data_IF_947706813555
#
_entry.id   IF_947706813555
#
_cell.length_a   1.000
_cell.length_b   1.000
_cell.length_c   1.000
_cell.angle_alpha   90.00
_cell.angle_beta   90.00
_cell.angle_gamma   90.00
#
_symmetry.space_group_name_H-M   'P 1'
#
loop_
_entity.id
_entity.type
_entity.pdbx_description
1 polymer ?
#
# COMPACT_ATOMS: atom_id res chain seq x y z
N UNK A 1 -47.97 -8.48 40.73
CA UNK A 1 -47.75 -8.05 39.79
C UNK A 1 -49.03 -8.75 39.23
N UNK A 2 -49.35 -7.26 38.29
CA UNK A 2 -50.15 -7.09 37.19
C UNK A 2 -49.64 -8.03 35.65
N UNK A 3 -50.84 -8.56 35.11
CA UNK A 3 -50.32 -8.17 33.49
C UNK A 3 -50.98 -7.95 32.85
N UNK A 4 -50.75 -6.88 31.96
CA UNK A 4 -51.17 -6.22 30.79
C UNK A 4 -52.05 -6.82 30.00
N UNK A 5 -51.00 -7.68 29.60
CA UNK A 5 -51.40 -8.50 28.18
C UNK A 5 -50.16 -9.69 28.23
N UNK A 6 -51.30 -10.70 27.29
CA UNK A 6 -51.23 -12.46 27.40
C UNK A 6 -49.54 -12.50 26.95
N UNK A 7 -48.58 -12.86 27.71
CA UNK A 7 -47.17 -13.67 26.77
C UNK A 7 -47.38 -14.44 26.12
N UNK A 8 -46.39 -14.74 25.26
CA UNK A 8 -46.61 -15.97 24.02
C UNK A 8 -46.08 -17.05 25.06
N UNK A 9 -45.71 -18.17 24.86
CA UNK A 9 -44.81 -19.41 25.13
C UNK A 9 -43.68 -19.26 24.45
N UNK A 10 -42.62 -19.29 25.22
CA UNK A 10 -41.22 -18.76 24.70
C UNK A 10 -40.76 -17.66 24.39
N UNK A 11 -42.11 -16.64 25.07
CA UNK A 11 -41.98 -14.86 24.26
C UNK A 11 -40.35 -14.27 25.49
N UNK A 12 -39.55 -13.90 25.15
CA UNK A 12 -38.31 -13.23 25.50
C UNK A 12 -37.25 -14.50 26.46
N UNK A 13 -37.62 -15.75 26.08
CA UNK A 13 -36.87 -16.79 26.23
C UNK A 13 -35.52 -16.80 25.36
N UNK A 14 -34.48 -16.73 25.56
CA UNK A 14 -33.26 -17.55 24.84
C UNK A 14 -32.67 -18.88 25.27
N UNK A 15 -33.21 -19.64 24.39
CA UNK A 15 -32.34 -21.07 24.23
C UNK A 15 -30.81 -21.07 24.19
N UNK A 16 -30.58 -22.38 24.79
CA UNK A 16 -29.16 -23.06 24.63
C UNK A 16 -28.61 -23.07 23.38
N UNK A 17 -27.46 -22.34 22.60
CA UNK A 17 -27.36 -22.64 20.91
C UNK A 17 -28.15 -21.81 19.83
N UNK A 18 -28.85 -20.56 20.85
CA UNK A 18 -29.78 -20.02 19.86
C UNK A 18 -29.53 -19.02 18.52
N UNK A 19 -28.05 -18.80 18.79
CA UNK A 19 -26.95 -18.12 17.91
C UNK A 19 -26.09 -18.83 17.47
N UNK A 20 -25.24 -19.72 17.83
CA UNK A 20 -24.20 -20.57 17.98
C UNK A 20 -24.05 -21.92 18.84
N UNK A 21 -23.89 -22.91 17.38
CA UNK A 21 -23.94 -24.05 18.47
C UNK A 21 -22.31 -24.70 18.93
N UNK A 22 -22.26 -25.75 19.81
CA UNK A 22 -20.16 -25.86 20.02
C UNK A 22 -19.96 -26.78 18.91
N UNK A 23 -18.89 -26.25 18.45
CA UNK A 23 -18.40 -26.81 17.23
C UNK A 23 -18.92 -25.96 15.88
N UNK A 24 -19.34 -25.17 15.82
CA UNK A 24 -19.35 -24.01 14.48
C UNK A 24 -18.25 -23.21 14.77
N UNK A 25 -17.72 -22.69 13.59
CA UNK A 25 -16.88 -22.12 13.18
C UNK A 25 -17.25 -20.61 13.21
N UNK A 26 -16.86 -20.02 14.60
CA UNK A 26 -17.32 -18.43 14.62
C UNK A 26 -17.17 -17.46 13.90
N UNK A 27 -15.49 -17.32 13.52
CA UNK A 27 -14.72 -16.81 12.77
C UNK A 27 -13.87 -17.97 11.55
N UNK A 28 -13.57 -17.21 10.17
CA UNK A 28 -12.72 -17.68 9.46
C UNK A 28 -11.84 -17.23 9.09
N UNK A 29 -10.38 -17.78 8.89
CA UNK A 29 -8.74 -17.71 8.69
C UNK A 29 -8.96 -16.69 8.03
N UNK A 30 -8.00 -15.68 8.07
CA UNK A 30 -7.55 -14.49 7.05
C UNK A 30 -8.58 -13.42 7.23
N UNK A 31 -9.07 -13.04 8.28
CA UNK A 31 -10.22 -12.05 8.75
C UNK A 31 -9.52 -10.96 9.10
N UNK A 32 -9.19 -9.11 9.06
CA UNK A 32 -8.79 -8.89 10.33
C UNK A 32 -9.38 -8.58 11.39
N UNK A 33 -8.86 -8.77 12.80
CA UNK A 33 -9.85 -8.32 13.63
C UNK A 33 -9.89 -6.76 14.13
N UNK A 34 -11.32 -7.15 14.40
CA UNK A 34 -11.47 -5.43 14.39
C UNK A 34 -12.45 -5.61 16.10
N UNK A 35 -12.67 -4.41 16.22
CA UNK A 35 -13.63 -4.63 18.03
C UNK A 35 -14.69 -5.35 17.61
N UNK A 36 -15.43 -5.69 16.74
CA UNK A 36 -16.61 -6.65 16.94
C UNK A 36 -15.69 -8.36 17.18
N UNK A 37 -14.80 -8.81 16.31
CA UNK A 37 -14.33 -9.49 16.18
C UNK A 37 -13.76 -10.03 17.71
N UNK A 38 -12.90 -9.05 17.99
CA UNK A 38 -12.19 -9.16 19.83
C UNK A 38 -13.71 -8.94 20.81
N UNK A 39 -14.44 -8.73 20.28
CA UNK A 39 -15.47 -8.78 21.32
C UNK A 39 -16.21 -10.43 21.17
N UNK A 40 -16.88 -11.30 19.82
CA UNK A 40 -16.66 -12.24 19.90
C UNK A 40 -16.00 -13.28 20.55
N UNK A 41 -14.47 -13.51 19.99
CA UNK A 41 -13.88 -13.66 21.17
C UNK A 41 -13.53 -13.89 22.52
N UNK A 42 -13.89 -12.61 23.46
CA UNK A 42 -14.11 -12.39 24.43
C UNK A 42 -14.79 -12.99 25.15
N UNK A 43 -16.23 -13.41 24.40
CA UNK A 43 -17.62 -13.57 24.61
C UNK A 43 -17.38 -15.37 24.70
N UNK A 44 -16.73 -15.76 23.72
CA UNK A 44 -16.25 -17.48 23.47
C UNK A 44 -15.12 -17.73 24.66
N UNK A 45 -14.58 -16.80 25.54
CA UNK A 45 -13.58 -17.27 26.44
C UNK A 45 -12.32 -17.25 25.98
N UNK A 46 -12.46 -17.14 24.83
CA UNK A 46 -10.82 -17.27 23.73
C UNK A 46 -9.89 -16.49 24.29
N UNK A 47 -8.55 -16.53 25.22
CA UNK A 47 -7.88 -15.75 25.36
C UNK A 47 -6.85 -15.92 24.90
N UNK A 48 -6.40 -16.44 23.91
CA UNK A 48 -5.36 -16.80 22.68
C UNK A 48 -5.88 -17.47 21.60
N UNK A 49 -5.87 -16.49 19.94
CA UNK A 49 -5.79 -16.96 19.37
C UNK A 49 -4.63 -17.03 18.37
N UNK A 50 -4.66 -17.68 17.19
CA UNK A 50 -3.41 -18.20 16.51
C UNK A 50 -3.41 -16.84 15.31
N UNK A 51 -2.70 -15.88 15.12
CA UNK A 51 -2.53 -15.12 14.34
C UNK A 51 -1.49 -14.92 13.05
N UNK A 52 -1.72 -14.42 12.22
CA UNK A 52 -0.63 -14.42 10.88
C UNK A 52 0.37 -13.14 11.67
N UNK A 53 1.77 -13.61 11.85
CA UNK A 53 3.09 -12.76 12.01
C UNK A 53 2.87 -11.10 11.04
N UNK A 54 3.18 -10.03 11.69
CA UNK A 54 3.35 -9.06 10.43
C UNK A 54 3.86 -8.85 9.59
N UNK A 55 3.60 -8.58 8.27
CA UNK A 55 5.55 -8.66 7.53
C UNK A 55 6.04 -7.80 7.60
N UNK A 56 7.71 -7.99 7.58
CA UNK A 56 8.24 -7.20 7.70
C UNK A 56 9.07 -6.45 6.38
N UNK A 57 9.08 -5.13 6.20
CA UNK A 57 9.65 -4.45 4.84
C UNK A 57 10.57 -3.71 5.21
N UNK A 58 11.81 -4.10 4.79
CA UNK A 58 12.53 -3.07 4.21
C UNK A 58 12.33 -1.77 3.66
N UNK A 59 13.19 -1.10 4.12
CA UNK A 59 13.54 0.15 3.04
C UNK A 59 14.64 1.04 2.88
N UNK A 60 15.17 1.15 1.59
CA UNK A 60 16.31 1.14 0.99
C UNK A 60 15.70 2.60 0.26
N UNK A 61 17.01 3.33 0.35
CA UNK A 61 16.81 4.27 -0.54
C UNK A 61 18.45 4.47 -1.26
N UNK A 62 17.79 4.73 -2.78
CA UNK A 62 19.49 4.21 -3.76
C UNK A 62 19.36 6.03 -4.33
N UNK A 63 20.72 6.69 -4.48
CA UNK A 63 20.83 8.09 -5.12
C UNK A 63 22.10 8.70 -4.09
N UNK A 64 22.83 9.14 -4.85
CA UNK A 64 24.45 10.21 -4.39
C UNK A 64 23.82 11.34 -3.66
N UNK A 65 22.85 12.04 -4.25
CA UNK A 65 22.43 13.16 -3.67
C UNK A 65 21.62 12.79 -2.18
N UNK A 66 21.06 11.83 -1.73
CA UNK A 66 20.39 11.93 -0.92
C UNK A 66 21.05 11.56 0.35
N UNK A 67 20.39 12.80 1.52
CA UNK A 67 20.96 13.03 2.78
C UNK A 67 19.94 12.67 3.65
N UNK A 68 20.29 12.60 5.30
CA UNK A 68 19.30 12.06 6.02
C UNK A 68 18.97 13.28 6.65
N UNK A 69 17.76 12.99 7.30
CA UNK A 69 16.83 14.95 7.34
C UNK A 69 17.68 15.48 8.45
N UNK A 70 18.77 15.07 9.16
CA UNK A 70 19.40 15.73 10.05
C UNK A 70 20.77 16.42 9.49
N UNK A 71 20.76 16.14 8.11
CA UNK A 71 22.21 16.90 7.32
C UNK A 71 22.06 18.16 6.91
N UNK A 72 23.16 19.11 7.08
CA UNK A 72 23.03 20.47 6.29
C UNK A 72 23.62 19.92 4.65
N UNK A 73 22.89 20.22 3.89
CA UNK A 73 22.47 20.46 2.68
C UNK A 73 23.94 20.94 2.17
N UNK A 74 24.15 20.16 0.88
CA UNK A 74 25.68 20.67 -0.03
C UNK A 74 24.35 20.90 -1.04
N UNK A 75 25.18 21.55 -1.98
CA UNK A 75 24.76 22.10 -3.66
C UNK A 75 24.18 20.81 -4.09
N UNK A 76 23.24 20.45 -4.81
CA UNK A 76 22.74 19.16 -5.62
C UNK A 76 22.63 18.07 -4.60
N UNK A 77 22.50 18.29 -3.70
CA UNK A 77 21.89 17.28 -2.25
C UNK A 77 20.41 17.95 -1.78
N UNK A 78 19.80 16.46 -1.10
CA UNK A 78 18.44 16.95 -1.45
C UNK A 78 17.69 15.49 0.02
N UNK A 79 16.87 15.96 0.68
CA UNK A 79 16.25 14.86 1.94
C UNK A 79 15.90 13.67 1.00
N UNK A 80 15.93 12.42 1.37
CA UNK A 80 15.66 11.28 1.11
C UNK A 80 14.00 11.22 1.86
N UNK A 81 12.88 11.89 1.18
CA UNK A 81 11.33 11.94 1.87
C UNK A 81 10.78 10.79 1.63
N UNK A 82 11.24 9.84 0.49
CA UNK A 82 10.35 8.80 0.18
C UNK A 82 10.84 7.60 1.46
N UNK A 83 12.08 7.49 1.72
CA UNK A 83 12.32 6.42 3.15
C UNK A 83 11.05 6.63 4.40
N UNK A 84 11.03 8.09 4.57
CA UNK A 84 9.74 8.54 5.50
C UNK A 84 8.27 8.76 5.32
N UNK A 85 7.88 8.61 3.88
CA UNK A 85 6.63 8.21 3.41
C UNK A 85 6.62 7.03 3.15
N UNK A 86 6.91 6.01 2.74
CA UNK A 86 7.33 4.50 2.96
C UNK A 86 7.15 4.01 4.17
N UNK A 87 8.09 4.65 5.27
CA UNK A 87 7.65 4.06 6.43
C UNK A 87 5.97 4.26 7.06
N UNK A 88 6.13 5.21 7.11
CA UNK A 88 4.25 5.70 7.59
C UNK A 88 3.42 4.89 6.96
N UNK A 89 3.54 4.55 5.44
CA UNK A 89 2.45 4.05 4.65
C UNK A 89 2.57 2.50 4.38
N UNK A 90 4.13 1.87 5.02
CA UNK A 90 3.69 0.60 5.63
C UNK A 90 3.25 0.17 6.65
N UNK A 91 3.27 0.97 8.07
CA UNK A 91 3.04 0.69 9.31
C UNK A 91 1.39 0.46 9.02
N UNK A 92 1.01 1.94 8.17
CA UNK A 92 -0.61 1.92 7.80
C UNK A 92 -1.13 0.62 7.25
N UNK A 93 -0.21 -0.24 6.18
CA UNK A 93 -0.68 -1.37 5.79
C UNK A 93 -0.42 -2.15 6.78
N UNK A 94 0.15 -2.37 8.31
CA UNK A 94 -0.35 -3.41 9.35
C UNK A 94 1.22 -3.84 9.42
N UNK A 95 1.96 -3.35 8.85
CA UNK A 95 3.45 -4.30 8.58
C UNK A 95 4.16 -3.35 9.33
N UNK A 96 5.82 -4.42 9.62
CA UNK A 96 6.50 -3.59 10.25
C UNK A 96 7.30 -2.96 9.42
N UNK A 97 7.99 -1.96 9.32
CA UNK A 97 9.38 -1.07 8.41
C UNK A 97 10.27 -1.20 9.12
N UNK A 98 10.97 -1.31 8.39
CA UNK A 98 12.89 -1.59 9.12
C UNK A 98 13.32 -0.60 7.44
N UNK A 99 13.60 1.25 7.91
CA UNK A 99 14.46 1.87 7.40
C UNK A 99 15.96 1.69 7.92
N UNK A 100 16.34 1.34 6.19
CA UNK A 100 17.82 0.68 5.92
C UNK A 100 18.80 2.18 6.12
N UNK A 101 18.45 3.28 5.18
CA UNK A 101 19.06 4.36 5.04
C UNK A 101 19.16 4.19 3.36
N UNK A 102 20.15 5.55 3.02
CA UNK A 102 20.60 5.52 1.68
C UNK A 102 21.87 4.51 1.56
N UNK A 103 21.85 3.84 0.63
CA UNK A 103 22.92 3.41 -0.40
C UNK A 103 23.82 4.46 -1.67
N UNK A 104 24.99 4.18 -1.46
CA UNK A 104 25.08 4.78 -2.66
C UNK A 104 24.75 4.20 -4.13
N UNK A 105 25.25 4.89 -5.18
CA UNK A 105 24.56 4.33 -6.67
C UNK A 105 25.94 3.65 -6.95
N UNK A 106 26.21 2.55 -6.48
CA UNK A 106 27.23 1.81 -6.45
C UNK A 106 27.11 0.05 -6.60
N UNK A 107 26.73 -1.15 -7.84
CA UNK A 107 26.17 -2.11 -7.64
C UNK A 107 26.54 -3.02 -6.51
N UNK A 108 27.83 -2.93 -5.88
CA UNK A 108 28.12 -3.45 -4.74
C UNK A 108 27.48 -3.03 -3.23
N UNK A 109 27.82 -2.04 -3.17
CA UNK A 109 26.85 -1.43 -1.86
C UNK A 109 25.42 -1.68 -1.91
N UNK A 110 24.67 -1.86 -3.19
CA UNK A 110 23.40 -2.19 -3.40
C UNK A 110 23.09 -3.86 -2.98
N UNK A 111 23.74 -4.87 -3.53
CA UNK A 111 23.59 -5.92 -3.32
C UNK A 111 24.11 -5.86 -2.03
N UNK A 112 24.87 -5.77 -1.31
CA UNK A 112 25.30 -6.10 0.22
C UNK A 112 24.38 -5.59 1.24
N UNK A 113 23.02 -4.41 0.53
CA UNK A 113 22.06 -3.52 1.29
C UNK A 113 21.28 -4.64 0.98
N UNK A 114 20.72 -5.65 -0.32
CA UNK A 114 19.93 -6.18 -0.21
C UNK A 114 19.85 -7.56 0.24
N UNK A 115 21.09 -7.77 0.31
CA UNK A 115 21.87 -8.97 1.44
C UNK A 115 21.40 -8.99 2.47
N UNK A 116 21.94 -7.78 3.61
CA UNK A 116 21.33 -7.22 4.89
C UNK A 116 19.70 -7.29 5.07
N UNK A 117 19.02 -6.74 3.98
CA UNK A 117 17.70 -6.75 3.69
C UNK A 117 16.92 -8.16 4.09
N UNK A 118 17.48 -8.71 3.00
CA UNK A 118 17.27 -10.89 3.02
C UNK A 118 16.96 -11.31 3.85
N UNK A 119 17.81 -10.56 5.46
CA UNK A 119 18.01 -11.87 6.53
C UNK A 119 16.96 -11.10 7.56
N UNK A 120 16.01 -10.41 7.38
CA UNK A 120 15.46 -9.64 8.43
C UNK A 120 13.98 -9.65 7.45
N UNK A 121 13.89 -8.64 6.23
CA UNK A 121 12.68 -8.63 5.76
C UNK A 121 12.22 -9.36 4.56
N UNK A 122 10.78 -9.58 4.54
CA UNK A 122 10.16 -10.56 3.90
C UNK A 122 9.84 -9.49 2.24
N UNK A 123 9.67 -8.29 2.58
CA UNK A 123 9.73 -7.39 1.73
C UNK A 123 10.79 -6.59 1.47
N UNK A 124 11.39 -6.10 0.19
CA UNK A 124 12.33 -5.13 0.11
C UNK A 124 11.62 -3.84 -0.73
N UNK A 125 11.59 -2.89 -0.21
CA UNK A 125 11.47 -1.55 -1.17
C UNK A 125 12.52 -0.92 -1.08
N UNK A 126 12.94 -0.49 -2.61
CA UNK A 126 14.36 0.40 -2.73
C UNK A 126 13.68 1.59 -3.80
N UNK A 127 13.73 2.97 -2.99
CA UNK A 127 13.29 3.93 -3.91
C UNK A 127 14.74 4.52 -4.21
N UNK A 128 14.97 5.01 -5.36
CA UNK A 128 15.60 5.73 -6.15
C UNK A 128 16.21 4.74 -7.39
N UNK A 129 17.43 5.52 -7.55
CA UNK A 129 18.20 4.94 -8.85
C UNK A 129 17.49 4.31 -10.11
N UNK A 130 16.32 4.51 -10.47
CA UNK A 130 15.95 3.60 -11.30
C UNK A 130 15.46 5.05 -12.64
N UNK A 131 16.67 5.24 -13.32
CA UNK A 131 16.82 6.40 -14.69
C UNK A 131 16.53 5.40 -15.60
N UNK A 132 16.73 5.32 -17.07
CA UNK A 132 16.67 4.82 -18.19
C UNK A 132 18.06 4.15 -18.47
N UNK A 133 19.23 4.42 -17.22
CA UNK A 133 20.65 4.20 -17.44
C UNK A 133 20.94 3.06 -16.05
N UNK A 134 20.14 3.21 -15.12
CA UNK A 134 20.27 2.29 -13.80
C UNK A 134 19.74 1.11 -13.71
N UNK A 135 18.92 1.11 -14.40
CA UNK A 135 17.81 -0.73 -14.36
C UNK A 135 18.61 -1.34 -14.67
N UNK A 136 20.31 -0.73 -15.96
CA UNK A 136 20.78 -2.27 -16.29
C UNK A 136 21.83 -2.91 -15.17
N UNK A 137 22.52 -2.18 -14.23
CA UNK A 137 22.72 -2.32 -12.99
C UNK A 137 21.97 -3.33 -11.87
N UNK A 138 20.96 -2.02 -11.34
CA UNK A 138 20.30 -3.12 -10.18
C UNK A 138 19.66 -4.57 -10.99
N UNK A 139 19.18 -4.71 -12.29
CA UNK A 139 19.08 -6.09 -12.33
C UNK A 139 20.27 -7.17 -12.42
N UNK A 140 21.08 -6.63 -12.91
CA UNK A 140 22.41 -7.60 -12.92
C UNK A 140 22.60 -7.76 -11.54
N UNK A 141 22.74 -7.07 -10.12
CA UNK A 141 22.63 -6.94 -8.59
C UNK A 141 21.77 -7.87 -8.57
N UNK A 142 19.96 -7.80 -8.62
CA UNK A 142 19.28 -9.01 -8.74
C UNK A 142 19.64 -10.29 -8.84
N UNK A 143 20.06 -10.07 -10.09
CA UNK A 143 19.58 -11.81 -11.24
C UNK A 143 21.48 -12.01 -9.89
N UNK A 144 22.62 -11.79 -9.87
CA UNK A 144 23.97 -12.28 -8.93
C UNK A 144 23.44 -12.72 -7.86
N UNK A 145 22.12 -11.87 -7.17
CA UNK A 145 21.88 -12.78 -5.83
C UNK A 145 20.81 -14.07 -6.01
N UNK A 146 20.26 -13.95 -7.07
CA UNK A 146 19.50 -15.24 -7.55
C UNK A 146 18.10 -14.83 -7.52
N UNK A 147 17.57 -13.85 -7.63
CA UNK A 147 16.33 -13.54 -7.88
C UNK A 147 15.82 -13.58 -9.40
N UNK A 148 14.38 -14.17 -8.90
CA UNK A 148 13.83 -14.12 -10.21
C UNK A 148 12.88 -12.35 -10.60
N UNK A 149 13.15 -12.35 -11.33
CA UNK A 149 12.61 -10.63 -12.29
C UNK A 149 11.53 -11.08 -12.76
N UNK A 150 10.23 -10.58 -12.58
CA UNK A 150 9.40 -10.16 -13.18
C UNK A 150 8.56 -9.36 -13.53
N UNK A 151 8.56 -8.19 -13.69
CA UNK A 151 8.61 -6.68 -14.24
C UNK A 151 9.75 -5.66 -14.20
N UNK A 152 9.45 -5.13 -15.41
CA UNK A 152 10.98 -3.26 -14.80
C UNK A 152 10.23 -2.38 -14.85
N UNK A 153 8.58 -2.28 -15.47
CA UNK A 153 7.84 -1.33 -16.15
C UNK A 153 6.44 -1.62 -16.06
N UNK A 154 5.35 -0.31 -15.69
CA UNK A 154 4.06 -0.97 -15.96
C UNK A 154 3.75 0.19 -17.04
N UNK A 155 2.21 0.42 -17.39
CA UNK A 155 1.42 1.36 -18.24
C UNK A 155 0.83 2.43 -17.59
N UNK A 156 1.73 2.56 -16.46
CA UNK A 156 0.86 3.93 -15.60
C UNK A 156 1.57 5.55 -15.40
N UNK A 157 1.10 6.57 -15.18
CA UNK A 157 1.66 7.55 -14.72
C UNK A 157 0.80 8.41 -13.90
N UNK A 158 1.82 8.77 -12.82
CA UNK A 158 3.36 8.88 -12.70
C UNK A 158 3.59 7.03 -12.20
N UNK A 159 5.12 6.76 -12.58
CA UNK A 159 5.71 5.74 -11.72
C UNK A 159 5.67 4.84 -12.64
N UNK A 160 5.91 5.30 -13.97
CA UNK A 160 6.48 3.82 -15.15
C UNK A 160 7.29 2.82 -14.62
N UNK A 161 8.66 3.50 -13.68
CA UNK A 161 9.31 2.24 -13.06
C UNK A 161 9.20 1.79 -12.17
N UNK A 162 8.88 0.71 -12.34
CA UNK A 162 8.80 -0.58 -11.02
C UNK A 162 9.47 -1.99 -11.59
N UNK A 163 10.32 -1.84 -10.33
CA UNK A 163 10.99 -3.43 -10.50
C UNK A 163 10.38 -4.48 -9.89
N UNK A 164 9.75 -5.34 -10.05
CA UNK A 164 9.41 -6.72 -9.27
C UNK A 164 10.20 -7.44 -9.68
N UNK A 165 11.03 -8.52 -8.52
CA UNK A 165 11.51 -9.60 -8.44
C UNK A 165 11.15 -10.47 -6.98
N UNK A 166 11.59 -11.84 -7.07
CA UNK A 166 11.43 -12.20 -5.76
C UNK A 166 12.76 -13.17 -5.73
N UNK A 167 13.18 -13.45 -4.46
CA UNK A 167 14.29 -14.24 -3.84
C UNK A 167 13.98 -15.71 -2.85
N UNK A 168 13.92 -16.63 -3.73
CA UNK A 168 14.15 -17.76 -3.56
C UNK A 168 14.51 -17.98 -1.59
N UNK A 169 13.80 -18.78 -0.81
CA UNK A 169 14.13 -18.37 0.48
C UNK A 169 14.26 -19.90 0.84
N UNK A 170 15.39 -20.28 1.78
CA UNK A 170 15.43 -21.77 1.97
C UNK A 170 14.29 -21.45 3.66
N UNK A 171 13.44 -22.99 3.35
CA UNK A 171 12.37 -23.51 4.39
C UNK A 171 12.73 -23.11 5.75
N UNK A 172 14.64 -23.24 6.13
CA UNK A 172 14.70 -23.27 7.50
C UNK A 172 14.40 -22.39 7.80
N UNK A 173 13.78 -20.64 7.64
CA UNK A 173 13.14 -19.56 8.11
C UNK A 173 11.77 -19.57 8.73
N UNK A 174 11.12 -20.86 8.58
CA UNK A 174 9.70 -20.89 9.13
C UNK A 174 8.58 -20.23 8.15
N UNK A 175 8.89 -19.98 7.26
CA UNK A 175 8.08 -19.05 6.03
C UNK A 175 8.67 -19.46 4.40
N UNK A 176 7.91 -20.38 3.94
CA UNK A 176 7.93 -20.99 2.43
C UNK A 176 8.07 -19.68 1.50
N UNK A 177 7.54 -18.43 2.00
CA UNK A 177 7.59 -17.77 0.79
C UNK A 177 8.96 -17.04 0.63
N UNK A 178 9.16 -16.80 -1.18
CA UNK A 178 9.92 -16.11 -1.34
C UNK A 178 9.83 -14.55 -1.22
N UNK A 179 11.13 -13.72 -0.40
CA UNK A 179 11.40 -12.55 -0.29
C UNK A 179 10.90 -11.95 -1.62
N UNK A 180 9.99 -10.51 -1.57
CA UNK A 180 9.43 -9.84 -2.65
C UNK A 180 10.64 -8.90 -2.98
N UNK A 181 10.76 -8.08 -3.55
CA UNK A 181 11.94 -7.20 -4.09
C UNK A 181 10.59 -6.00 -4.74
N UNK A 182 10.27 -4.59 -4.40
CA UNK A 182 9.73 -3.52 -5.29
C UNK A 182 10.77 -2.59 -5.57
N UNK A 183 11.15 -2.28 -6.36
CA UNK A 183 12.38 -1.05 -6.83
C UNK A 183 11.14 0.21 -7.47
N UNK A 184 11.27 1.15 -6.84
CA UNK A 184 10.40 2.12 -6.97
C UNK A 184 10.68 3.15 -7.70
N UNK A 185 10.05 4.30 -8.14
CA UNK A 185 10.88 5.65 -8.93
C UNK A 185 11.58 6.12 -7.54
N UNK A 186 12.55 7.06 -7.89
CA UNK A 186 13.10 8.42 -7.28
C UNK A 186 12.05 9.62 -7.29
N UNK A 187 11.20 9.61 -7.95
CA UNK A 187 10.21 10.90 -7.65
C UNK A 187 9.62 10.59 -6.73
N UNK A 188 9.25 11.61 -5.36
CA UNK A 188 8.24 10.96 -4.73
C UNK A 188 6.96 10.91 -5.30
N UNK A 189 6.10 11.17 -5.96
CA UNK A 189 4.50 11.51 -6.13
C UNK A 189 4.46 9.82 -6.67
N UNK A 190 5.72 9.69 -7.57
CA UNK A 190 5.68 8.24 -8.45
C UNK A 190 5.53 7.12 -7.02
N UNK A 191 6.48 7.45 -6.16
CA UNK A 191 6.57 6.17 -5.60
C UNK A 191 5.56 6.09 -4.43
N UNK A 192 4.87 7.24 -4.37
CA UNK A 192 3.24 6.77 -3.50
C UNK A 192 2.55 6.40 -4.18
N UNK A 193 1.97 6.20 -5.54
CA UNK A 193 1.59 5.74 -6.60
C UNK A 193 1.94 4.71 -6.62
N UNK A 194 2.77 4.04 -7.14
CA UNK A 194 3.70 2.85 -6.97
C UNK A 194 3.24 2.10 -5.91
N UNK A 195 3.20 2.87 -4.83
CA UNK A 195 3.39 2.41 -3.05
C UNK A 195 1.64 1.77 -3.20
N UNK A 196 0.48 2.90 -3.18
CA UNK A 196 -0.56 2.43 -3.52
C UNK A 196 -1.46 1.54 -4.28
N UNK A 197 -0.88 1.61 -5.57
CA UNK A 197 -1.66 0.68 -6.37
C UNK A 197 -1.02 -0.26 -6.63
N UNK A 198 0.21 -1.23 -6.50
CA UNK A 198 0.76 -2.31 -6.22
C UNK A 198 1.46 -2.62 -5.25
N UNK A 199 2.08 -2.13 -4.01
CA UNK A 199 2.76 -2.58 -3.14
C UNK A 199 2.01 -2.83 -2.23
N UNK A 200 0.69 -1.76 -1.39
CA UNK A 200 0.09 -2.03 -0.61
C UNK A 200 -0.67 -2.92 -0.34
N UNK A 201 -1.64 -3.67 -2.31
CA UNK A 201 -2.24 -4.70 -1.82
C UNK A 201 -1.42 -6.01 -1.86
N UNK A 202 0.16 -5.96 -1.92
CA UNK A 202 0.57 -7.36 -1.94
C UNK A 202 0.83 -7.40 -0.87
N UNK A 203 1.52 -5.99 0.23
CA UNK A 203 1.87 -6.50 1.75
C UNK A 203 0.32 -6.57 2.20
N UNK A 204 -1.21 -6.48 2.32
CA UNK A 204 -2.28 -6.66 2.68
C UNK A 204 -2.57 -8.33 2.42
N UNK A 205 -2.11 -8.65 1.27
CA UNK A 205 -2.38 -10.06 0.89
C UNK A 205 -1.18 -10.79 1.43
N UNK A 206 -0.20 -10.56 1.75
CA UNK A 206 1.12 -11.46 2.82
C UNK A 206 0.84 -10.80 3.68
N UNK A 207 -0.36 -10.33 4.67
CA UNK A 207 -0.64 -10.24 5.99
C UNK A 207 -1.65 -11.24 6.25
N UNK A 208 -2.21 -12.02 4.94
CA UNK A 208 -2.66 -13.27 5.42
C UNK A 208 -4.42 -13.31 5.12
N UNK A 209 -4.32 -11.49 5.46
CA UNK A 209 -5.91 -11.61 4.03
C UNK A 209 -6.44 -12.16 3.39
N UNK A 210 -7.90 -12.82 3.74
CA UNK A 210 -8.54 -13.31 2.59
C UNK A 210 -8.89 -12.69 1.26
N UNK A 211 -9.76 -11.30 1.89
CA UNK A 211 -10.45 -10.23 1.36
C UNK A 211 -10.15 -9.12 1.71
N UNK A 212 -10.05 -7.95 0.81
CA UNK A 212 -10.24 -6.67 1.35
C UNK A 212 -8.68 -6.26 1.34
N UNK A 213 -7.84 -7.06 0.27
CA UNK A 213 -6.20 -6.51 0.17
C UNK A 213 -6.17 -5.81 -0.87
N UNK A 214 -7.22 -5.90 -2.10
CA UNK A 214 -7.07 -5.31 -3.20
C UNK A 214 -7.41 -3.73 -3.06
N UNK A 215 -6.52 -2.79 -3.72
CA UNK A 215 -6.98 -1.63 -3.94
C UNK A 215 -8.63 -0.96 -3.78
N UNK A 216 -9.15 -0.40 -3.28
CA UNK A 216 -10.67 0.05 -3.44
C UNK A 216 -11.12 1.55 -4.71
N UNK A 217 -11.80 0.63 -5.21
CA UNK A 217 -12.22 1.64 -6.24
C UNK A 217 -13.92 2.44 -6.43
N UNK A 218 -13.77 3.54 -6.46
CA UNK A 218 -15.43 4.35 -6.62
C UNK A 218 -15.72 5.09 -7.36
N UNK A 219 -16.91 5.01 -8.22
CA UNK A 219 -17.22 6.44 -8.70
C UNK A 219 -17.47 7.60 -8.32
N UNK A 220 -17.09 8.87 -8.51
CA UNK A 220 -17.04 9.87 -8.22
C UNK A 220 -17.04 10.70 -9.21
N UNK A 221 -17.65 12.01 -9.21
CA UNK A 221 -18.13 13.26 -10.25
C UNK A 221 -16.83 14.04 -9.99
N UNK A 222 -16.21 14.51 -11.20
CA UNK A 222 -14.99 15.32 -10.91
C UNK A 222 -15.64 16.28 -11.13
N UNK A 223 -14.94 17.74 -10.34
CA UNK A 223 -15.26 18.61 -9.99
C UNK A 223 -14.24 19.88 -11.13
N UNK A 224 -13.00 19.00 -11.53
CA UNK A 224 -11.98 20.08 -12.30
C UNK A 224 -12.29 18.88 -13.72
N UNK A 225 -11.50 19.40 -14.86
CA UNK A 225 -11.49 19.01 -15.78
C UNK A 225 -9.84 18.30 -15.78
N UNK A 226 -9.44 17.24 -16.04
CA UNK A 226 -8.94 16.08 -16.15
C UNK A 226 -7.78 15.72 -17.44
N UNK A 227 -6.51 16.25 -17.54
CA UNK A 227 -6.08 15.73 -18.21
C UNK A 227 -4.39 14.85 -18.19
N UNK A 228 -4.75 14.05 -19.26
CA UNK A 228 -3.63 12.82 -19.52
C UNK A 228 -2.70 12.86 -20.73
N UNK A 229 -1.84 12.25 -20.82
CA UNK A 229 -0.99 12.03 -21.51
C UNK A 229 -1.63 10.85 -22.68
N UNK A 230 -2.59 9.96 -22.44
CA UNK A 230 -3.53 9.26 -23.01
C UNK A 230 -2.49 7.82 -23.44
N UNK A 231 -1.08 7.60 -23.11
CA UNK A 231 -0.50 6.48 -23.47
C UNK A 231 -0.63 5.35 -22.60
N UNK A 232 -0.57 5.80 -21.35
CA UNK A 232 -0.78 5.49 -20.04
C UNK A 232 -1.88 5.36 -19.23
N UNK A 233 -2.57 4.67 -18.50
CA UNK A 233 -3.33 4.80 -16.78
C UNK A 233 -2.73 5.97 -16.11
N UNK A 234 -3.45 7.00 -15.93
CA UNK A 234 -3.06 8.05 -15.11
C UNK A 234 -3.36 8.68 -14.09
N UNK A 235 -2.82 8.36 -12.76
CA UNK A 235 -3.41 8.74 -11.34
C UNK A 235 -3.07 10.30 -11.14
N UNK A 236 -4.39 11.05 -11.23
CA UNK A 236 -4.02 12.35 -10.46
C UNK A 236 -4.83 12.52 -9.06
N UNK A 237 -4.17 12.82 -8.47
CA UNK A 237 -4.43 13.10 -7.12
C UNK A 237 -5.11 14.43 -6.55
N UNK A 238 -5.63 14.07 -5.24
CA UNK A 238 -7.12 14.58 -5.48
C UNK A 238 -7.82 14.49 -3.45
N UNK A 239 -8.89 15.58 -3.72
CA UNK A 239 -9.33 15.26 -2.54
C UNK A 239 -10.83 14.51 -3.13
N UNK A 240 -11.02 13.51 -2.41
CA UNK A 240 -12.68 12.65 -2.24
C UNK A 240 -13.10 12.91 -1.41
N UNK A 241 -14.69 13.25 -1.28
CA UNK A 241 -15.65 14.16 -0.19
C UNK A 241 -17.03 13.31 -0.75
N UNK A 242 -17.63 13.22 0.32
CA UNK A 242 -19.10 12.71 0.60
C UNK A 242 -19.80 14.05 0.16
N UNK A 243 -20.80 14.75 -0.71
CA UNK A 243 -21.22 16.02 -0.92
C UNK A 243 -22.84 15.63 -0.84
N UNK A 244 -24.00 15.78 -0.37
CA UNK A 244 -25.24 15.43 -1.07
C UNK A 244 -25.85 13.96 -1.02
N UNK A 245 -24.56 13.15 -0.45
CA UNK A 245 -25.14 11.09 -0.72
C UNK A 245 -24.36 11.01 -2.00
N UNK A 246 -23.57 11.55 -2.84
CA UNK A 246 -22.48 11.74 -4.39
C UNK A 246 -20.90 11.81 -3.82
N UNK A 247 -20.13 11.16 -4.34
CA UNK A 247 -18.77 11.71 -3.98
C UNK A 247 -18.78 12.20 -5.18
N UNK A 248 -17.61 13.31 -4.50
CA UNK A 248 -17.36 14.64 -5.63
C UNK A 248 -15.46 14.25 -5.69
N UNK A 249 -14.75 14.19 -6.81
CA UNK A 249 -13.60 14.24 -6.62
C UNK A 249 -13.02 15.88 -7.12
N UNK A 250 -12.28 16.46 -6.60
CA UNK A 250 -11.74 17.50 -6.33
C UNK A 250 -10.22 17.08 -6.63
N UNK A 251 -9.83 18.02 -7.74
CA UNK A 251 -8.10 17.83 -8.37
C UNK A 251 -7.31 18.67 -6.90
N UNK A 252 -6.14 18.11 -6.58
CA UNK A 252 -5.73 18.86 -5.90
C UNK A 252 -4.49 20.12 -6.66
N UNK A 253 -4.89 21.60 -5.90
CA UNK A 253 -4.38 22.55 -6.55
C UNK A 253 -3.41 22.79 -6.73
N UNK A 254 -2.64 24.01 -7.48
CA UNK A 254 -1.22 23.80 -7.99
C UNK A 254 -0.37 23.02 -9.01
N UNK A 255 0.96 22.88 -9.27
CA UNK A 255 1.26 21.95 -10.42
C UNK A 255 1.06 20.24 -10.48
N UNK A 256 0.87 19.55 -11.21
CA UNK A 256 0.37 18.45 -11.49
C UNK A 256 2.09 17.70 -12.18
N UNK A 257 3.06 18.68 -11.55
CA UNK A 257 4.30 18.03 -11.90
C UNK A 257 4.29 17.05 -10.78
N UNK A 258 5.05 15.32 -11.05
CA UNK A 258 4.99 14.51 -10.15
C UNK A 258 6.20 15.13 -9.56
N UNK A 259 6.87 15.94 -9.49
CA UNK A 259 8.25 16.41 -8.51
C UNK A 259 7.45 17.48 -7.37
N UNK A 260 6.30 17.84 -7.60
CA UNK A 260 5.59 18.43 -6.38
C UNK A 260 4.74 17.28 -5.53
N UNK A 261 5.69 17.30 -4.53
CA UNK A 261 5.65 16.41 -3.57
C UNK A 261 4.36 17.29 -2.46
N UNK A 262 4.26 18.69 -2.37
CA UNK A 262 3.68 19.18 -1.47
C UNK A 262 2.09 18.81 -1.59
N UNK A 263 1.65 19.10 -2.97
CA UNK A 263 0.48 19.50 -3.41
C UNK A 263 -0.37 17.50 -3.49
N UNK A 264 0.60 16.50 -2.19
CA UNK A 264 0.10 15.59 -1.88
C UNK A 264 -0.71 15.08 -1.07
N UNK A 265 0.30 16.41 -0.33
CA UNK A 265 -0.61 16.79 1.11
C UNK A 265 -2.00 17.13 1.54
N UNK A 266 -2.45 16.51 2.24
CA UNK A 266 -3.93 16.33 2.09
C UNK A 266 -4.89 15.82 1.09
N UNK A 267 -4.20 15.07 0.08
CA UNK A 267 -4.98 13.79 -0.68
C UNK A 267 -5.39 12.99 -0.32
N UNK A 268 -6.65 12.53 -0.69
CA UNK A 268 -6.97 11.13 0.30
C UNK A 268 -7.34 10.31 -1.34
N UNK A 269 -7.45 10.51 -2.28
CA UNK A 269 -7.91 9.81 -3.55
C UNK A 269 -6.70 10.18 -4.40
N UNK A 270 -6.83 9.25 -5.63
CA UNK A 270 -6.33 9.21 -6.89
C UNK A 270 -7.61 8.96 -8.14
N UNK A 271 -7.73 10.15 -9.17
CA UNK A 271 -8.83 9.89 -9.97
C UNK A 271 -7.97 9.15 -11.31
N UNK A 272 -8.63 8.21 -11.96
CA UNK A 272 -8.24 7.35 -13.00
C UNK A 272 -8.28 7.63 -14.57
N UNK A 273 -7.39 8.27 -15.13
CA UNK A 273 -7.68 8.58 -16.68
C UNK A 273 -7.51 6.79 -17.50
N UNK A 274 -8.16 6.65 -18.21
CA UNK A 274 -7.90 5.43 -18.79
C UNK A 274 -6.83 5.69 -19.84
N UNK A 275 -5.81 4.40 -20.47
CA UNK A 275 -5.11 4.33 -21.79
C UNK A 275 -6.28 4.87 -22.87
N UNK A 276 -5.76 5.60 -23.37
CA UNK A 276 -6.05 6.49 -24.82
C UNK A 276 -7.60 7.45 -24.58
N UNK A 277 -7.48 7.52 -23.40
CA UNK A 277 -8.22 9.07 -22.41
C UNK A 277 -6.72 10.14 -22.40
N UNK A 278 -7.17 11.55 -23.80
CA UNK A 278 -6.29 12.41 -23.11
C UNK A 278 -7.24 13.42 -22.14
N UNK A 279 -8.39 13.48 -21.88
CA UNK A 279 -9.50 14.42 -20.84
C UNK A 279 -10.42 14.01 -20.89
N UNK A 280 -11.10 14.36 -19.34
CA UNK A 280 -12.17 14.08 -18.73
C UNK A 280 -12.78 15.06 -18.76
N UNK A 281 -13.71 15.73 -18.85
CA UNK A 281 -14.83 17.23 -18.68
C UNK A 281 -15.09 17.35 -17.28
N UNK A 282 -15.02 18.35 -16.59
CA UNK A 282 -15.65 18.59 -15.44
C UNK A 282 -17.26 17.94 -15.37
N UNK A 283 -17.42 17.93 -14.33
CA UNK A 283 -18.73 17.57 -14.19
C UNK A 283 -19.02 15.65 -14.50
N UNK A 284 -17.94 15.01 -14.82
CA UNK A 284 -18.11 13.58 -15.16
C UNK A 284 -17.98 12.51 -14.22
N UNK A 285 -18.60 11.80 -14.51
CA UNK A 285 -18.23 10.20 -13.51
C UNK A 285 -16.50 9.62 -14.14
N UNK A 286 -15.89 9.79 -12.84
CA UNK A 286 -14.60 9.09 -12.77
C UNK A 286 -14.73 7.84 -12.35
N UNK A 287 -13.74 7.24 -12.43
CA UNK A 287 -13.09 6.14 -11.10
C UNK A 287 -11.96 6.57 -10.47
N UNK A 288 -11.99 6.39 -9.06
CA UNK A 288 -11.44 7.05 -8.33
C UNK A 288 -10.86 6.03 -7.32
N UNK A 289 -9.06 5.88 -7.04
CA UNK A 289 -9.01 5.25 -6.20
C UNK A 289 -8.45 5.32 -4.56
N UNK A 290 -9.39 5.06 -3.66
CA UNK A 290 -9.08 5.46 -2.40
C UNK A 290 -7.83 5.12 -1.87
N UNK A 291 -7.12 6.16 -0.81
CA UNK A 291 -5.92 6.25 -0.31
C UNK A 291 -5.60 6.81 0.58
N UNK A 292 -6.72 7.65 1.20
CA UNK A 292 -6.96 7.92 2.79
C UNK A 292 -8.32 7.74 3.13
N UNK A 293 -8.61 8.67 4.16
CA UNK A 293 -10.04 8.20 4.75
C UNK A 293 -10.66 9.44 3.79
N UNK A 294 -11.94 9.54 3.35
CA UNK A 294 -13.21 10.11 3.04
C UNK A 294 -13.66 10.81 3.45
N UNK A 295 -13.75 12.41 3.12
CA UNK A 295 -13.91 13.38 3.61
C UNK A 295 -15.73 13.57 3.56
N UNK A 296 -16.38 13.67 4.60
CA UNK A 296 -17.77 13.12 5.25
C UNK A 296 -18.30 14.90 5.29
#
# INVERSE_FOLDING_TARGET
>A
VTILELPQPGQFVRHRGSFYQAGDVLMSAGLELGGPEIAVLAAAQCSQVSVFRQPRVAILSTGDELMPLTATLQPGQIVDSNQYALTALVQRAGCVPLPMGTVPDQPQALAEAIQAALTQADVILSSGGVSVGDFDYVDRVLAELGATLHLRSVAVQPGKPLTVATFPRPEAHGDANSAVYFGLPGNPVSALVSFWRFVEPALRKRSGLSQGWSPVFIPATTRDGLQAGGKRETYLWGKLSLVDGSFEFCLAQGSHSSGNLINLAGANALAVVPVGTTAIPANTLVKVMVVGRIIV
#
